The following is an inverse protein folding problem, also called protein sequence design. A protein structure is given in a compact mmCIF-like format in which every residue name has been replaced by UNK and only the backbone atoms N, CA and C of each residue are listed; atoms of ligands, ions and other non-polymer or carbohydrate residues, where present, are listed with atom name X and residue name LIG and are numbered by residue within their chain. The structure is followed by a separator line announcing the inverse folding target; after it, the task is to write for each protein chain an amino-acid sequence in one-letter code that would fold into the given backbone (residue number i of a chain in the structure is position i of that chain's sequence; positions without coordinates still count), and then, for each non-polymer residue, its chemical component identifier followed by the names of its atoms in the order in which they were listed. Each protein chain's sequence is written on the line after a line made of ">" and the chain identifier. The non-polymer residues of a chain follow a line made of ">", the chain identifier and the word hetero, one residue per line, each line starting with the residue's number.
data_IF_192799110682
#
_entry.id   IF_192799110682
#
_cell.length_a   1.000
_cell.length_b   1.000
_cell.length_c   1.000
_cell.angle_alpha   90.00
_cell.angle_beta   90.00
_cell.angle_gamma   90.00
#
_symmetry.space_group_name_H-M   'P 1'
#
loop_
_entity.id
_entity.type
_entity.pdbx_description
1 polymer ?
#
# COMPACT_ATOMS: atom_id res chain seq x y z
N UNK A 1 -27.40 5.81 6.54
CA UNK A 1 -26.33 5.58 7.34
C UNK A 1 -26.32 7.86 7.79
N UNK A 2 -27.47 8.27 8.33
CA UNK A 2 -27.42 9.49 8.57
C UNK A 2 -27.70 10.38 10.02
N UNK A 3 -28.32 8.87 11.08
CA UNK A 3 -28.85 9.63 11.91
C UNK A 3 -27.29 10.05 12.83
N UNK A 4 -26.67 9.13 12.91
CA UNK A 4 -25.21 8.91 13.59
C UNK A 4 -24.53 9.87 13.33
N UNK A 5 -24.64 10.93 12.19
CA UNK A 5 -23.57 12.07 11.73
C UNK A 5 -23.82 13.29 12.93
N UNK A 6 -25.13 13.63 12.96
CA UNK A 6 -25.47 14.80 13.93
C UNK A 6 -24.90 14.59 15.15
N UNK A 7 -25.28 13.21 15.69
CA UNK A 7 -25.06 12.92 17.14
C UNK A 7 -23.65 13.04 17.39
N UNK A 8 -22.98 12.30 16.30
CA UNK A 8 -20.91 12.23 16.24
C UNK A 8 -20.76 14.02 16.58
N UNK A 9 -21.24 14.81 15.63
CA UNK A 9 -20.64 16.13 15.77
C UNK A 9 -21.39 16.59 16.80
N UNK A 10 -22.73 16.55 17.66
CA UNK A 10 -23.30 17.49 18.58
C UNK A 10 -21.96 16.70 19.90
N UNK A 11 -22.23 15.48 20.10
CA UNK A 11 -20.93 14.63 21.17
C UNK A 11 -19.83 15.35 21.02
N UNK A 12 -19.30 16.13 19.93
CA UNK A 12 -17.68 17.03 20.02
C UNK A 12 -18.08 18.56 20.08
N UNK A 13 -19.00 18.76 20.39
CA UNK A 13 -19.42 20.18 20.76
C UNK A 13 -19.66 20.99 19.19
N UNK A 14 -19.59 20.05 18.32
CA UNK A 14 -20.05 20.77 16.71
C UNK A 14 -22.03 21.03 16.65
N UNK A 15 -22.42 22.43 16.38
CA UNK A 15 -23.49 22.98 16.19
C UNK A 15 -23.39 23.16 14.73
N UNK A 16 -24.24 22.56 13.61
CA UNK A 16 -23.96 22.71 12.24
C UNK A 16 -24.84 23.89 11.52
N UNK A 17 -25.49 24.72 12.69
CA UNK A 17 -26.46 26.03 12.54
C UNK A 17 -24.92 27.02 12.74
N UNK A 18 -23.91 26.84 13.87
CA UNK A 18 -22.87 27.95 14.08
C UNK A 18 -21.26 27.50 14.12
N UNK A 19 -20.86 26.15 12.96
CA UNK A 19 -20.04 25.77 13.01
C UNK A 19 -19.83 24.84 11.69
N UNK A 20 -18.97 25.51 10.58
CA UNK A 20 -19.12 24.74 9.40
C UNK A 20 -18.27 23.32 9.72
N UNK A 21 -18.53 22.24 9.21
CA UNK A 21 -17.60 21.36 8.85
C UNK A 21 -17.06 20.57 7.61
N UNK A 22 -15.66 19.92 8.29
CA UNK A 22 -14.57 20.28 7.53
C UNK A 22 -15.01 18.67 6.59
N UNK A 23 -14.76 18.75 5.20
CA UNK A 23 -14.96 17.50 4.37
C UNK A 23 -13.56 16.98 3.97
N UNK A 24 -13.28 15.88 4.54
CA UNK A 24 -12.35 14.86 3.98
C UNK A 24 -12.40 13.96 2.92
N UNK A 25 -11.91 13.75 2.22
CA UNK A 25 -11.68 12.45 0.66
C UNK A 25 -11.38 11.29 2.03
N UNK A 26 -12.51 10.52 1.78
CA UNK A 26 -11.96 9.04 2.66
C UNK A 26 -10.83 8.26 1.43
N UNK A 27 -10.65 7.43 1.75
CA UNK A 27 -9.75 6.47 1.22
C UNK A 27 -10.31 5.67 0.02
N UNK A 28 -10.04 5.73 -1.22
CA UNK A 28 -10.88 4.67 -2.06
C UNK A 28 -10.40 3.46 -2.28
N UNK A 29 -11.76 2.71 -2.22
CA UNK A 29 -12.16 1.81 -1.65
C UNK A 29 -12.83 0.93 -2.98
N UNK A 30 -12.93 -0.54 -3.49
CA UNK A 30 -13.50 -1.12 -4.10
C UNK A 30 -15.04 -1.53 -3.82
N UNK A 31 -15.86 -1.03 -4.30
CA UNK A 31 -17.43 -0.47 -4.16
C UNK A 31 -18.35 -0.30 -5.30
N UNK A 32 -18.92 -1.87 -5.93
CA UNK A 32 -19.34 -1.72 -7.22
C UNK A 32 -20.37 -0.43 -7.11
N UNK A 33 -21.39 -0.51 -6.32
CA UNK A 33 -22.53 0.10 -6.22
C UNK A 33 -22.18 1.97 -6.24
N UNK A 34 -21.49 2.30 -6.11
CA UNK A 34 -21.09 3.54 -5.69
C UNK A 34 -19.36 3.91 -6.24
N UNK A 35 -19.20 2.95 -7.27
CA UNK A 35 -18.19 3.28 -8.51
C UNK A 35 -18.34 2.24 -9.62
N UNK A 36 -16.98 1.56 -10.52
CA UNK A 36 -17.49 0.82 -10.83
C UNK A 36 -16.76 -0.72 -11.24
N UNK A 37 -16.67 -0.92 -9.59
CA UNK A 37 -15.89 -2.00 -9.96
C UNK A 37 -16.71 -3.28 -9.46
N UNK A 38 -16.70 -4.77 -9.68
CA UNK A 38 -17.34 -5.84 -8.84
C UNK A 38 -17.07 -6.59 -10.12
N UNK A 39 -18.44 -7.55 -9.65
CA UNK A 39 -18.86 -9.05 -10.24
C UNK A 39 -19.84 -8.25 -11.86
N UNK A 40 -18.82 -8.97 -12.80
CA UNK A 40 -20.11 -8.47 -14.11
C UNK A 40 -21.46 -9.33 -13.97
N UNK A 41 -22.19 -8.86 -14.02
CA UNK A 41 -23.63 -9.55 -14.15
C UNK A 41 -24.56 -8.89 -15.25
N UNK A 42 -25.24 -9.87 -15.75
CA UNK A 42 -26.41 -9.33 -16.66
C UNK A 42 -27.78 -8.66 -16.31
N UNK A 43 -28.79 -7.96 -17.25
CA UNK A 43 -29.89 -7.40 -16.32
C UNK A 43 -30.77 -8.46 -15.45
N UNK A 44 -30.50 -9.72 -15.32
CA UNK A 44 -31.23 -10.13 -14.23
C UNK A 44 -30.03 -10.45 -13.05
N UNK A 45 -29.03 -9.91 -12.86
CA UNK A 45 -27.99 -9.90 -11.62
C UNK A 45 -27.09 -11.06 -11.97
N UNK A 46 -27.23 -12.27 -12.85
CA UNK A 46 -26.80 -13.88 -13.60
C UNK A 46 -25.21 -13.03 -13.74
N UNK A 47 -24.12 -13.99 -13.07
CA UNK A 47 -22.87 -13.78 -13.26
C UNK A 47 -22.62 -14.41 -14.51
N UNK A 48 -21.31 -14.55 -14.92
CA UNK A 48 -21.08 -15.83 -16.28
C UNK A 48 -20.80 -17.32 -15.64
N UNK A 49 -20.43 -17.26 -13.98
CA UNK A 49 -20.85 -18.79 -13.81
C UNK A 49 -22.18 -19.27 -13.49
N UNK A 50 -22.84 -20.33 -14.29
CA UNK A 50 -24.03 -20.65 -13.96
C UNK A 50 -24.68 -20.09 -12.50
N UNK A 51 -26.03 -20.07 -12.78
CA UNK A 51 -26.95 -20.18 -11.25
C UNK A 51 -26.01 -19.50 -10.10
N UNK A 52 -24.55 -18.48 -10.60
CA UNK A 52 -24.40 -17.73 -9.69
C UNK A 52 -25.04 -16.25 -9.79
N UNK A 53 -25.32 -15.39 -8.96
CA UNK A 53 -25.82 -14.14 -8.71
C UNK A 53 -24.58 -13.44 -8.25
N UNK A 54 -24.94 -11.81 -8.69
CA UNK A 54 -24.41 -10.88 -7.60
C UNK A 54 -25.16 -9.42 -7.97
N UNK A 55 -25.34 -8.82 -6.33
CA UNK A 55 -26.34 -8.36 -6.31
C UNK A 55 -25.73 -6.78 -5.31
N UNK A 56 -25.93 -5.48 -5.45
CA UNK A 56 -25.21 -4.70 -4.48
C UNK A 56 -23.96 -4.19 -4.53
N UNK A 57 -22.96 -3.92 -3.86
CA UNK A 57 -21.81 -3.62 -3.79
C UNK A 57 -21.40 -4.17 -4.03
N UNK A 58 -21.27 -5.62 -4.74
CA UNK A 58 -20.32 -7.03 -5.57
C UNK A 58 -20.88 -6.92 -6.49
N UNK A 59 -21.45 -6.42 -6.94
CA UNK A 59 -21.81 -6.26 -8.65
C UNK A 59 -21.90 -4.86 -9.22
N UNK A 60 -21.16 -5.07 -10.44
CA UNK A 60 -20.49 -4.56 -11.17
C UNK A 60 -21.65 -3.96 -11.78
N UNK A 61 -22.33 -2.83 -11.46
CA UNK A 61 -23.60 -2.27 -11.49
C UNK A 61 -23.47 -0.58 -11.43
N UNK A 62 -22.72 0.41 -12.02
CA UNK A 62 -22.36 1.69 -11.64
C UNK A 62 -22.74 2.46 -11.01
N UNK A 63 -22.73 3.15 -9.77
CA UNK A 63 -23.86 4.30 -8.88
C UNK A 63 -25.13 3.72 -9.19
N UNK A 64 -25.47 2.38 -8.67
CA UNK A 64 -26.99 2.10 -8.60
C UNK A 64 -27.09 2.35 -7.17
N UNK A 65 -26.32 2.49 -6.34
CA UNK A 65 -26.35 2.18 -4.61
C UNK A 65 -27.73 1.95 -4.46
N UNK A 66 -28.30 2.18 -2.85
CA UNK A 66 -29.48 1.64 -2.26
C UNK A 66 -30.50 1.29 -3.13
N UNK A 67 -30.87 1.82 -4.11
CA UNK A 67 -31.84 1.66 -4.98
C UNK A 67 -31.65 0.78 -6.10
N UNK A 68 -30.63 0.52 -6.12
CA UNK A 68 -29.91 -0.87 -7.09
C UNK A 68 -29.75 -2.37 -6.31
N UNK A 69 -29.22 -1.97 -4.79
CA UNK A 69 -29.16 -3.45 -4.15
C UNK A 69 -30.39 -3.87 -3.92
N UNK A 70 -31.47 -2.58 -3.99
CA UNK A 70 -33.22 -3.64 -3.76
C UNK A 70 -33.37 -4.15 -5.16
N UNK A 71 -33.42 -3.29 -5.83
CA UNK A 71 -33.38 -3.96 -7.44
C UNK A 71 -32.81 -5.33 -7.87
N UNK A 72 -31.60 -5.01 -8.23
CA UNK A 72 -30.82 -6.10 -8.82
C UNK A 72 -31.07 -7.36 -7.58
N UNK A 73 -31.46 -7.27 -6.10
CA UNK A 73 -31.47 -8.38 -4.99
C UNK A 73 -33.07 -8.81 -5.49
N UNK A 74 -34.31 -8.13 -5.54
CA UNK A 74 -35.25 -8.61 -6.30
C UNK A 74 -35.05 -9.62 -7.59
N UNK A 75 -34.59 -9.07 -8.29
CA UNK A 75 -34.22 -9.33 -9.84
C UNK A 75 -33.43 -10.69 -9.51
N UNK A 76 -32.27 -11.14 -8.43
CA UNK A 76 -31.76 -12.10 -8.65
C UNK A 76 -32.49 -13.49 -7.91
N UNK A 77 -33.22 -13.10 -6.83
CA UNK A 77 -34.16 -13.61 -5.97
C UNK A 77 -35.05 -14.59 -6.83
N UNK A 78 -35.76 -13.73 -7.84
CA UNK A 78 -36.77 -13.96 -8.66
C UNK A 78 -36.50 -15.21 -9.52
N UNK A 79 -35.14 -14.83 -10.17
CA UNK A 79 -34.23 -15.54 -10.99
C UNK A 79 -34.18 -17.16 -10.78
N UNK A 80 -33.39 -17.13 -9.29
CA UNK A 80 -32.96 -17.76 -8.50
C UNK A 80 -33.71 -19.19 -8.07
N UNK A 81 -35.41 -18.11 -7.74
CA UNK A 81 -36.48 -19.29 -7.53
C UNK A 81 -37.19 -20.15 -8.76
N UNK A 82 -36.70 -19.85 -9.74
CA UNK A 82 -37.25 -20.44 -10.90
C UNK A 82 -36.87 -22.08 -10.81
N UNK A 83 -35.22 -22.25 -10.38
CA UNK A 83 -34.54 -23.27 -10.67
C UNK A 83 -34.71 -23.96 -8.99
N UNK A 84 -34.78 -25.64 -9.37
CA UNK A 84 -34.63 -26.72 -8.31
C UNK A 84 -33.72 -26.47 -7.42
N UNK A 85 -33.60 -26.68 -6.13
CA UNK A 85 -32.55 -26.38 -5.38
C UNK A 85 -30.97 -27.55 -5.65
N UNK A 86 -30.08 -27.58 -5.80
CA UNK A 86 -29.16 -28.69 -5.78
C UNK A 86 -29.23 -29.73 -4.40
N UNK A 87 -28.94 -31.17 -4.70
CA UNK A 87 -30.04 -32.50 -3.90
C UNK A 87 -28.45 -33.27 -3.87
N UNK A 88 -27.58 -32.77 -4.50
CA UNK A 88 -26.19 -33.82 -4.70
C UNK A 88 -25.52 -33.21 -3.69
N UNK A 89 -24.45 -34.30 -3.79
CA UNK A 89 -23.19 -34.41 -2.67
C UNK A 89 -21.77 -33.14 -3.30
N UNK A 90 -21.89 -32.34 -2.62
CA UNK A 90 -20.54 -31.47 -2.68
C UNK A 90 -19.20 -32.00 -2.99
N UNK A 91 -18.56 -31.56 -3.66
CA UNK A 91 -17.32 -31.67 -4.55
C UNK A 91 -16.40 -32.04 -2.67
N UNK A 92 -15.92 -33.26 -2.91
CA UNK A 92 -15.18 -33.16 -1.30
C UNK A 92 -13.76 -32.80 -1.13
N UNK A 93 -12.59 -32.45 -2.80
CA UNK A 93 -11.96 -31.58 -2.93
C UNK A 93 -12.04 -29.68 -2.35
N UNK A 94 -13.12 -28.99 -3.12
CA UNK A 94 -14.15 -28.07 -2.28
C UNK A 94 -13.89 -27.90 -0.83
N UNK A 95 -14.74 -28.56 -0.44
CA UNK A 95 -14.94 -28.37 1.10
C UNK A 95 -13.47 -28.50 2.06
N UNK A 96 -12.78 -29.38 1.34
CA UNK A 96 -11.26 -29.57 2.08
C UNK A 96 -10.52 -28.01 2.16
N UNK A 97 -10.57 -28.11 0.67
CA UNK A 97 -9.80 -26.45 0.40
C UNK A 97 -10.50 -25.29 1.71
N UNK A 98 -12.15 -25.31 1.53
CA UNK A 98 -13.02 -24.42 2.45
C UNK A 98 -12.51 -24.84 3.97
N UNK A 99 -12.57 -26.19 4.07
CA UNK A 99 -12.11 -25.92 5.56
C UNK A 99 -10.56 -25.73 5.73
N UNK A 100 -9.26 -25.96 4.84
CA UNK A 100 -8.11 -25.55 4.85
C UNK A 100 -8.18 -23.60 4.85
N UNK A 101 -8.75 -23.29 4.08
CA UNK A 101 -9.01 -21.79 4.29
C UNK A 101 -9.18 -20.98 5.50
N UNK A 102 -10.18 -21.60 6.36
CA UNK A 102 -10.93 -21.02 7.44
C UNK A 102 -9.38 -21.66 8.97
N UNK A 103 -9.65 -23.33 8.59
CA UNK A 103 -9.08 -23.57 9.80
C UNK A 103 -7.19 -24.24 9.93
N UNK A 104 -6.65 -24.14 8.98
CA UNK A 104 -5.18 -23.85 8.89
C UNK A 104 -4.86 -22.56 10.11
N UNK A 105 -5.28 -21.53 10.06
CA UNK A 105 -4.65 -20.59 11.54
C UNK A 105 -4.68 -21.21 12.70
N UNK A 106 -5.58 -22.63 13.40
CA UNK A 106 -5.26 -22.85 14.47
C UNK A 106 -4.30 -24.07 14.58
N UNK A 107 -3.51 -24.62 13.55
CA UNK A 107 -2.15 -25.25 13.90
C UNK A 107 -1.09 -24.25 14.13
N UNK A 108 -1.14 -23.27 13.81
CA UNK A 108 -0.03 -21.88 13.97
C UNK A 108 -1.05 -20.93 15.17
N UNK A 109 -1.50 -21.09 16.63
CA UNK A 109 -1.85 -20.54 17.72
C UNK A 109 -0.74 -19.27 17.90
N UNK A 110 0.45 -19.58 17.81
CA UNK A 110 1.38 -18.51 17.98
C UNK A 110 1.90 -18.03 17.16
N UNK A 111 1.38 -18.03 15.80
CA UNK A 111 1.96 -17.52 14.64
C UNK A 111 1.89 -16.27 14.36
N UNK A 112 2.32 -15.26 13.47
CA UNK A 112 1.85 -13.41 13.26
C UNK A 112 0.34 -13.74 13.26
N UNK A 113 0.32 -12.48 14.19
CA UNK A 113 -1.67 -12.04 14.50
C UNK A 113 -1.84 -11.56 13.08
N UNK A 114 -3.15 -11.80 12.84
CA UNK A 114 -3.66 -11.23 11.53
C UNK A 114 -3.64 -9.48 11.83
N UNK A 115 -3.77 -9.28 12.25
CA UNK A 115 -4.07 -7.38 12.56
C UNK A 115 -2.83 -7.01 12.12
N UNK A 116 -1.14 -7.17 12.57
CA UNK A 116 -0.34 -7.15 11.95
C UNK A 116 0.09 -7.11 10.29
N UNK A 117 -0.38 -8.37 10.27
CA UNK A 117 -0.23 -9.22 8.23
C UNK A 117 -1.49 -8.41 7.74
N UNK A 118 -2.82 -7.97 8.37
CA UNK A 118 -3.60 -7.17 7.43
C UNK A 118 -3.28 -5.43 7.38
N UNK A 119 -2.65 -5.05 8.45
CA UNK A 119 -1.84 -3.87 8.82
C UNK A 119 -0.52 -3.37 7.51
N UNK A 120 0.40 -4.21 7.47
CA UNK A 120 0.77 -4.57 6.38
C UNK A 120 0.89 -4.67 4.98
N UNK A 121 -0.49 -5.42 5.14
CA UNK A 121 -1.11 -5.44 3.63
C UNK A 121 -1.37 -3.80 3.17
N UNK A 122 -2.07 -3.61 3.70
CA UNK A 122 -3.27 -2.18 3.61
C UNK A 122 -2.12 -1.25 3.24
N UNK A 123 -1.30 -1.26 4.09
CA UNK A 123 0.07 -0.41 3.72
C UNK A 123 0.58 -0.27 2.35
N UNK A 124 0.63 -1.51 1.48
CA UNK A 124 1.25 -1.36 0.79
C UNK A 124 0.11 -1.43 -0.71
N UNK A 125 -0.95 -1.45 -0.31
CA UNK A 125 -2.13 -1.15 -1.35
C UNK A 125 -2.22 0.43 -0.69
N UNK A 126 -1.94 1.33 -0.26
CA UNK A 126 -1.92 2.73 0.52
C UNK A 126 -0.54 3.43 -0.44
N UNK A 127 0.23 2.77 -0.09
CA UNK A 127 1.38 3.27 -1.02
C UNK A 127 1.56 2.97 -2.13
N UNK A 128 1.27 1.98 -2.75
CA UNK A 128 1.68 1.24 -4.19
C UNK A 128 0.21 1.49 -5.20
N UNK A 129 -0.79 1.05 -4.52
CA UNK A 129 -1.95 1.06 -5.57
C UNK A 129 -2.57 2.30 -5.44
N UNK A 130 -2.86 3.01 -4.48
CA UNK A 130 -3.83 4.15 -4.54
C UNK A 130 -2.85 5.22 -5.35
N UNK A 131 -3.92 6.12 -6.25
CA UNK A 131 -3.02 6.55 -7.17
C UNK A 131 -2.71 8.49 -5.92
N UNK A 132 -1.78 8.76 -6.45
CA UNK A 132 -1.21 8.63 -8.26
C UNK A 132 -0.06 7.53 -8.08
N UNK A 133 -0.96 6.44 -9.24
CA UNK A 133 -0.50 5.24 -9.39
C UNK A 133 0.75 5.26 -10.50
N UNK A 134 1.95 4.33 -10.88
CA UNK A 134 2.65 3.97 -11.95
C UNK A 134 3.00 2.52 -12.17
N UNK A 135 3.38 2.28 -13.37
CA UNK A 135 3.98 0.52 -14.03
C UNK A 135 5.00 0.14 -12.56
N UNK A 136 6.38 1.29 -12.13
CA UNK A 136 6.46 0.38 -11.23
C UNK A 136 6.29 0.38 -9.69
N UNK A 137 5.01 1.35 -9.38
CA UNK A 137 4.93 1.07 -7.71
C UNK A 137 3.88 -0.05 -8.05
N UNK A 138 2.65 -0.22 -9.04
CA UNK A 138 2.07 -1.39 -8.82
C UNK A 138 2.73 -2.20 -9.51
N UNK A 139 4.17 -2.61 -9.62
CA UNK A 139 4.71 -3.85 -10.15
C UNK A 139 5.42 -3.88 -8.85
N UNK A 140 5.94 -2.96 -7.64
CA UNK A 140 6.19 -3.24 -6.73
C UNK A 140 5.23 -3.86 -5.40
N UNK A 141 3.87 -3.34 -6.06
CA UNK A 141 2.84 -4.20 -4.64
C UNK A 141 2.41 -5.52 -5.23
N UNK A 142 2.44 -5.77 -6.67
CA UNK A 142 2.34 -7.37 -6.89
C UNK A 142 3.23 -8.09 -6.61
N UNK A 143 4.79 -7.70 -6.41
CA UNK A 143 5.93 -8.60 -5.53
C UNK A 143 5.73 -8.82 -4.39
N UNK A 144 4.92 -7.68 -3.58
CA UNK A 144 4.91 -7.75 -1.82
C UNK A 144 3.59 -8.66 -2.03
N UNK A 145 2.44 -8.68 -2.37
CA UNK A 145 1.43 -9.43 -2.77
C UNK A 145 1.76 -10.92 -2.70
N UNK A 146 3.02 -11.41 -3.74
CA UNK A 146 3.39 -12.41 -3.76
C UNK A 146 3.39 -12.71 -2.37
N UNK A 147 5.00 -12.18 -2.41
CA UNK A 147 5.56 -12.55 -0.67
C UNK A 147 4.97 -13.00 0.40
N UNK A 148 3.81 -12.24 0.51
CA UNK A 148 2.87 -12.13 1.42
C UNK A 148 1.85 -12.93 1.61
N UNK A 149 1.61 -14.09 0.70
CA UNK A 149 1.32 -15.47 0.52
C UNK A 149 1.87 -16.37 1.86
N UNK A 150 3.04 -16.17 2.03
CA UNK A 150 4.26 -16.48 2.68
C UNK A 150 3.52 -16.40 4.18
N UNK A 151 3.54 -15.28 4.68
CA UNK A 151 3.02 -14.01 5.95
C UNK A 151 1.84 -14.52 5.99
N UNK A 152 0.90 -14.46 5.09
CA UNK A 152 -0.52 -14.98 5.78
C UNK A 152 -0.51 -16.66 5.91
N UNK A 153 0.00 -17.42 5.11
CA UNK A 153 -0.20 -18.91 5.56
C UNK A 153 0.57 -19.38 7.26
N UNK A 154 1.41 -18.37 7.32
CA UNK A 154 1.97 -18.62 8.77
C UNK A 154 1.20 -17.82 10.47
N UNK A 155 -0.24 -17.44 9.93
CA UNK A 155 -0.95 -16.35 10.60
C UNK A 155 -1.42 -17.43 11.57
N UNK A 156 -1.48 -17.01 12.76
CA UNK A 156 -2.43 -17.42 13.96
C UNK A 156 -3.80 -17.35 14.17
N UNK A 157 -4.40 -18.06 14.81
CA UNK A 157 -5.86 -17.68 14.79
C UNK A 157 -6.28 -18.80 16.74
N UNK A 158 -7.01 -18.33 17.21
CA UNK A 158 -7.52 -18.93 18.84
C UNK A 158 -8.52 -18.96 19.26
N UNK A 159 -9.44 -17.94 18.06
CA UNK A 159 -10.74 -18.06 18.77
C UNK A 159 -12.01 -17.62 16.80
N UNK A 160 -12.72 -18.22 16.92
CA UNK A 160 -13.52 -18.18 15.78
C UNK A 160 -13.66 -16.79 15.21
N UNK A 161 -13.94 -16.01 16.08
CA UNK A 161 -13.37 -14.31 15.73
C UNK A 161 -12.20 -14.02 14.99
N UNK A 162 -11.27 -14.49 15.05
CA UNK A 162 -9.62 -14.56 14.89
C UNK A 162 -9.61 -14.94 13.20
N UNK A 163 -10.50 -16.50 13.36
CA UNK A 163 -10.08 -17.32 11.64
C UNK A 163 -11.12 -16.66 10.90
N UNK A 164 -12.27 -15.99 11.22
CA UNK A 164 -13.02 -15.25 10.29
C UNK A 164 -11.82 -13.81 9.72
N UNK A 165 -11.37 -13.61 10.34
CA UNK A 165 -10.51 -11.99 10.61
C UNK A 165 -9.03 -12.50 9.30
N UNK A 166 -9.09 -14.06 10.04
CA UNK A 166 -7.60 -15.04 8.69
C UNK A 166 -7.89 -15.00 7.50
N UNK A 167 -8.95 -15.55 7.48
CA UNK A 167 -9.77 -15.76 6.40
C UNK A 167 -9.66 -14.14 5.11
N UNK A 168 -10.11 -13.30 6.13
CA UNK A 168 -10.67 -12.38 5.44
C UNK A 168 -9.48 -11.12 4.56
N UNK A 169 -8.17 -11.54 5.48
CA UNK A 169 -6.78 -11.02 5.17
C UNK A 169 -6.55 -11.44 3.76
N UNK A 170 -7.12 -12.64 3.36
CA UNK A 170 -6.79 -13.70 2.16
C UNK A 170 -7.26 -12.53 1.26
N UNK A 171 -8.63 -12.88 1.41
CA UNK A 171 -9.97 -12.25 0.35
C UNK A 171 -9.34 -10.40 0.15
N UNK A 172 -8.78 -10.26 1.43
CA UNK A 172 -8.55 -8.60 1.06
C UNK A 172 -7.03 -8.97 0.10
N UNK A 173 -5.96 -9.55 0.26
CA UNK A 173 -5.12 -9.77 -0.40
C UNK A 173 -4.97 -9.80 -2.02
N UNK A 174 -6.46 -11.04 -2.31
CA UNK A 174 -6.82 -11.14 -4.07
C UNK A 174 -7.31 -9.85 -4.27
N UNK A 175 -8.02 -8.98 -3.35
CA UNK A 175 -8.50 -8.13 -4.56
C UNK A 175 -7.40 -7.07 -4.44
N UNK A 176 -6.66 -6.61 -3.86
CA UNK A 176 -5.38 -6.08 -4.37
C UNK A 176 -4.70 -6.38 -5.34
N UNK A 177 -4.29 -7.28 -5.22
CA UNK A 177 -4.01 -8.07 -6.59
C UNK A 177 -4.42 -7.44 -7.69
N UNK A 178 -6.27 -8.08 -7.18
CA UNK A 178 -6.49 -8.32 -8.74
C UNK A 178 -6.88 -6.28 -9.09
N UNK A 179 -7.11 -5.51 -8.04
CA UNK A 179 -6.95 -3.94 -8.11
C UNK A 179 -5.22 -3.41 -8.93
N UNK A 180 -4.12 -4.10 -8.70
CA UNK A 180 -3.28 -3.83 -8.96
C UNK A 180 -2.67 -3.69 -10.47
N UNK A 181 -3.11 -5.70 -10.34
CA UNK A 181 -3.15 -5.99 -12.31
C UNK A 181 -3.67 -5.48 -13.02
N UNK A 182 -5.35 -4.81 -12.66
CA UNK A 182 -6.63 -4.73 -13.64
C UNK A 182 -5.40 -2.87 -13.85
N UNK A 183 -5.11 -2.12 -12.79
CA UNK A 183 -4.50 -0.95 -13.14
C UNK A 183 -3.15 -0.64 -13.95
N UNK A 184 -2.56 -1.30 -13.78
CA UNK A 184 -1.19 -2.22 -14.55
C UNK A 184 -1.30 -2.21 -16.15
N UNK A 185 -2.59 -3.03 -16.24
CA UNK A 185 -2.71 -3.32 -17.43
C UNK A 185 -3.41 -2.22 -18.05
N UNK A 186 -3.95 -1.53 -17.50
CA UNK A 186 -4.52 0.40 -18.13
C UNK A 186 -3.99 0.53 -17.95
N UNK A 187 -3.48 1.23 -19.55
CA UNK A 187 -2.23 2.11 -19.81
C UNK A 187 -2.68 3.53 -19.97
N UNK A 188 -3.85 4.19 -19.15
CA UNK A 188 -3.93 5.18 -19.49
C UNK A 188 -4.65 5.50 -18.35
N UNK A 189 -5.24 7.04 -18.33
CA UNK A 189 -5.95 7.51 -16.89
C UNK A 189 -7.45 7.88 -17.05
N UNK A 190 -8.12 7.88 -16.40
CA UNK A 190 -9.53 8.15 -16.63
C UNK A 190 -9.97 8.21 -14.95
N UNK A 191 -10.96 8.84 -15.28
CA UNK A 191 -12.03 8.97 -14.05
C UNK A 191 -11.39 9.68 -12.12
N UNK A 192 -9.94 10.56 -12.70
CA UNK A 192 -9.55 11.42 -12.09
C UNK A 192 -8.99 10.33 -10.71
N UNK A 193 -9.18 10.27 -9.67
CA UNK A 193 -8.27 10.17 -8.23
C UNK A 193 -8.84 8.67 -8.62
N UNK A 194 -9.83 8.22 -9.20
CA UNK A 194 -10.63 6.72 -9.44
C UNK A 194 -9.28 5.63 -9.90
N UNK A 195 -8.54 5.82 -11.09
CA UNK A 195 -7.45 5.52 -11.57
C UNK A 195 -6.62 6.84 -12.62
N UNK A 196 -5.71 7.30 -12.10
CA UNK A 196 -4.97 8.38 -11.99
C UNK A 196 -3.35 7.49 -12.40
N UNK A 197 -2.79 7.59 -13.46
CA UNK A 197 -1.68 7.23 -13.62
C UNK A 197 -0.40 7.73 -14.17
N UNK A 198 0.60 8.32 -13.72
CA UNK A 198 1.52 9.37 -14.03
C UNK A 198 2.57 9.35 -15.20
N UNK A 199 2.41 8.02 -15.22
CA UNK A 199 3.40 7.49 -16.51
C UNK A 199 2.46 7.31 -17.63
N UNK A 200 0.40 7.44 -17.65
CA UNK A 200 0.06 7.72 -18.97
C UNK A 200 -1.48 8.34 -18.98
N UNK A 201 -0.68 9.82 -18.30
CA UNK A 201 -1.22 10.79 -17.60
C UNK A 201 -3.14 11.32 -18.51
N UNK A 202 -2.48 11.00 -20.01
CA UNK A 202 -3.70 11.23 -20.88
C UNK A 202 -5.13 10.43 -20.99
N UNK A 203 -5.57 10.46 -21.11
CA UNK A 203 -7.82 9.23 -21.18
C UNK A 203 -6.84 8.95 -22.64
N UNK A 204 -7.31 7.78 -23.46
CA UNK A 204 -7.15 7.35 -24.21
C UNK A 204 -9.01 6.39 -24.87
N UNK A 205 -9.66 6.29 -25.05
CA UNK A 205 -10.86 6.46 -25.73
C UNK A 205 -10.86 5.58 -26.64
N UNK A 206 -9.13 5.82 -27.74
CA UNK A 206 -9.22 4.63 -28.62
C UNK A 206 -9.07 3.24 -28.55
N UNK A 207 -8.08 3.39 -27.64
CA UNK A 207 -7.65 2.06 -26.80
C UNK A 207 -8.26 1.40 -25.48
N UNK A 208 -8.69 1.94 -24.68
CA UNK A 208 -9.58 2.13 -23.74
C UNK A 208 -10.78 2.18 -23.25
N UNK A 209 -11.66 2.48 -24.45
CA UNK A 209 -13.12 2.85 -24.19
C UNK A 209 -13.80 1.08 -24.06
N UNK A 210 -12.87 0.74 -22.91
CA UNK A 210 -13.55 -0.89 -22.83
C UNK A 210 -13.93 -0.81 -21.07
N UNK A 211 -14.43 -2.00 -20.71
CA UNK A 211 -14.48 -2.67 -19.54
C UNK A 211 -13.42 -3.13 -19.51
N UNK A 212 -12.41 -3.35 -18.85
CA UNK A 212 -11.56 -4.43 -17.87
C UNK A 212 -12.17 -5.41 -17.40
N UNK A 213 -12.41 -6.59 -17.93
CA UNK A 213 -12.68 -8.03 -17.28
C UNK A 213 -11.57 -8.74 -16.82
N UNK A 214 -11.39 -8.96 -15.24
CA UNK A 214 -10.67 -10.13 -15.32
C UNK A 214 -11.73 -11.57 -14.93
N UNK A 215 -10.87 -12.62 -15.31
CA UNK A 215 -11.54 -14.07 -14.97
C UNK A 215 -9.82 -15.09 -14.33
N UNK A 216 -10.53 -15.81 -13.77
CA UNK A 216 -9.78 -16.92 -13.87
C UNK A 216 -9.24 -18.28 -14.48
N UNK A 217 -8.81 -18.48 -15.20
CA UNK A 217 -8.44 -19.39 -16.47
C UNK A 217 -8.54 -20.26 -15.91
N UNK A 218 -8.49 -21.81 -17.13
CA UNK A 218 -8.31 -23.47 -16.40
C UNK A 218 -7.27 -23.79 -15.56
N UNK A 219 -5.86 -22.93 -16.12
CA UNK A 219 -4.52 -22.96 -15.07
C UNK A 219 -4.79 -22.27 -14.03
N UNK A 220 -5.61 -21.52 -13.85
CA UNK A 220 -5.55 -20.87 -12.75
C UNK A 220 -4.72 -19.68 -12.65
N UNK A 221 -4.57 -19.21 -13.46
CA UNK A 221 -4.10 -17.90 -13.57
C UNK A 221 -5.15 -16.82 -13.90
N UNK A 222 -4.62 -15.00 -13.82
CA UNK A 222 -5.30 -14.23 -13.24
C UNK A 222 -5.23 -13.66 -15.04
N UNK A 223 -6.52 -13.50 -16.01
CA UNK A 223 -6.43 -13.39 -17.00
C UNK A 223 -7.10 -11.97 -17.45
N UNK A 224 -6.88 -11.41 -18.25
CA UNK A 224 -8.12 -10.05 -18.62
C UNK A 224 -7.91 -9.95 -20.25
N UNK A 225 -9.52 -9.59 -20.32
CA UNK A 225 -10.08 -9.05 -21.54
C UNK A 225 -10.54 -7.78 -21.66
N UNK A 226 -10.20 -6.98 -22.85
CA UNK A 226 -11.08 -5.71 -22.82
C UNK A 226 -12.06 -5.67 -23.82
N UNK A 227 -13.60 -5.49 -23.00
CA UNK A 227 -14.51 -5.53 -23.71
C UNK A 227 -15.11 -4.02 -24.05
N UNK A 228 -15.57 -3.85 -24.92
CA UNK A 228 -16.13 -2.80 -25.64
C UNK A 228 -17.32 -1.99 -24.68
N UNK A 229 -17.28 -0.66 -24.27
CA UNK A 229 -18.49 -0.36 -23.31
C UNK A 229 -19.41 -0.46 -24.63
N UNK A 230 -21.01 -1.04 -23.92
CA UNK A 230 -21.94 -0.80 -24.93
C UNK A 230 -22.47 0.31 -25.10
N UNK A 231 -22.91 0.24 -26.42
CA UNK A 231 -23.93 1.99 -26.73
C UNK A 231 -25.17 1.93 -25.66
N UNK A 232 -25.31 3.06 -25.06
CA UNK A 232 -26.88 3.29 -25.05
C UNK A 232 -27.60 2.72 -25.21
N UNK A 233 -28.79 2.57 -24.58
CA UNK A 233 -30.51 2.44 -25.45
C UNK A 233 -30.85 3.20 -25.63
N UNK A 234 -30.41 4.39 -25.14
CA UNK A 234 -31.36 5.83 -25.77
C UNK A 234 -30.40 6.40 -26.15
N UNK A 235 -30.15 6.99 -27.15
CA UNK A 235 -28.58 7.24 -27.92
C UNK A 235 -28.78 8.86 -27.31
N UNK A 236 -27.50 8.88 -26.87
CA UNK A 236 -27.20 10.28 -26.72
C UNK A 236 -25.96 11.21 -27.94
N UNK A 237 -26.54 12.62 -28.28
CA UNK A 237 -25.91 13.72 -28.58
C UNK A 237 -24.69 13.16 -28.61
N UNK A 238 -23.55 13.37 -30.03
CA UNK A 238 -22.39 13.55 -29.57
C UNK A 238 -21.50 12.07 -28.79
N UNK A 239 -22.22 11.74 -28.37
CA UNK A 239 -21.57 9.71 -27.91
C UNK A 239 -21.72 8.93 -29.03
N UNK A 240 -20.61 8.92 -29.30
CA UNK A 240 -20.04 7.50 -29.97
C UNK A 240 -19.21 6.41 -29.21
N UNK A 241 -19.41 5.40 -28.73
CA UNK A 241 -18.58 4.16 -28.50
C UNK A 241 -17.61 4.49 -30.21
N UNK A 242 -16.27 3.88 -29.39
CA UNK A 242 -15.23 4.05 -30.33
C UNK A 242 -14.22 2.69 -30.26
N UNK A 243 -14.90 1.70 -28.95
CA UNK A 243 -13.99 0.70 -28.33
C UNK A 243 -13.89 -0.77 -29.11
N UNK A 244 -14.75 -0.54 -30.50
CA UNK A 244 -13.84 -2.18 -31.51
C UNK A 244 -14.97 -2.95 -30.93
N UNK A 245 -14.06 -4.02 -31.03
CA UNK A 245 -13.94 -5.37 -30.81
C UNK A 245 -13.16 -5.91 -29.63
N UNK A 246 -14.34 -7.17 -28.71
CA UNK A 246 -13.27 -6.89 -27.34
C UNK A 246 -11.72 -8.33 -28.07
N UNK A 247 -11.14 -7.74 -26.67
CA UNK A 247 -9.49 -7.89 -27.05
C UNK A 247 -9.33 -8.90 -25.20
N UNK A 248 -8.70 -9.76 -26.21
CA UNK A 248 -8.26 -10.81 -25.03
C UNK A 248 -6.58 -10.34 -24.68
N UNK A 249 -6.41 -9.60 -23.61
CA UNK A 249 -4.68 -9.44 -22.70
C UNK A 249 -4.05 -10.32 -22.23
N UNK A 250 -4.68 -11.31 -21.81
CA UNK A 250 -4.05 -12.72 -21.19
C UNK A 250 -3.30 -12.31 -19.77
N UNK A 251 -2.13 -12.89 -19.14
CA UNK A 251 -1.92 -12.29 -17.89
C UNK A 251 -1.13 -11.03 -18.06
N UNK A 252 -1.45 -10.81 -17.23
CA UNK A 252 -0.59 -9.21 -17.09
C UNK A 252 0.87 -9.18 -15.79
N UNK A 253 1.97 -9.32 -15.94
CA UNK A 253 2.88 -9.27 -15.47
C UNK A 253 3.29 -7.82 -14.76
N UNK A 254 4.53 -8.05 -13.78
CA UNK A 254 5.12 -6.63 -13.49
C UNK A 254 6.02 -6.67 -14.70
N UNK A 255 6.32 -4.62 -14.17
CA UNK A 255 7.41 -4.59 -15.00
C UNK A 255 8.46 -5.14 -14.69
N UNK A 256 9.65 -4.52 -15.15
CA UNK A 256 11.10 -4.84 -13.98
C UNK A 256 11.21 -3.29 -14.00
N UNK A 257 11.32 -3.07 -12.64
CA UNK A 257 11.99 -2.30 -11.43
C UNK A 257 13.31 -2.11 -11.46
N UNK A 258 13.92 -0.76 -11.96
CA UNK A 258 15.46 -1.10 -11.56
C UNK A 258 15.65 -0.87 -10.25
N UNK A 259 16.51 -2.18 -9.75
CA UNK A 259 16.73 -2.12 -8.18
C UNK A 259 18.39 -1.39 -8.35
N UNK A 260 18.67 -0.80 -7.04
CA UNK A 260 20.17 -0.40 -6.41
C UNK A 260 20.86 -1.76 -6.34
N UNK A 261 21.33 -2.56 -7.36
CA UNK A 261 21.94 -4.07 -7.22
C UNK A 261 21.08 -4.90 -6.56
N UNK A 262 22.09 -6.19 -6.76
CA UNK A 262 21.29 -7.74 -6.40
C UNK A 262 20.88 -7.74 -5.17
N UNK A 263 20.00 -8.39 -4.70
CA UNK A 263 18.75 -8.00 -3.32
C UNK A 263 19.76 -9.10 -2.07
N UNK A 264 20.39 -9.89 -2.79
CA UNK A 264 21.47 -10.83 -1.98
C UNK A 264 22.60 -10.32 -1.24
N UNK A 265 22.66 -8.81 -1.68
CA UNK A 265 23.86 -8.23 -0.58
C UNK A 265 23.84 -7.03 -0.39
N UNK A 266 24.00 -6.47 0.73
CA UNK A 266 23.80 -4.76 1.24
C UNK A 266 24.53 -4.37 0.81
N UNK A 267 24.28 -3.06 -0.09
CA UNK A 267 25.22 -1.88 -1.09
C UNK A 267 25.92 -1.56 0.08
N UNK A 268 27.02 -1.87 -0.27
CA UNK A 268 28.90 -1.78 0.42
C UNK A 268 28.84 -0.59 -0.72
N UNK A 269 29.27 0.66 0.77
CA UNK A 269 29.73 1.88 0.10
C UNK A 269 30.83 2.34 -0.65
N UNK A 270 30.69 2.24 -2.28
CA UNK A 270 31.91 2.40 -3.33
C UNK A 270 32.86 3.40 -2.59
N UNK A 271 34.29 2.80 -2.23
CA UNK A 271 35.16 3.67 -1.51
C UNK A 271 35.08 4.75 -2.93
N UNK A 272 35.78 5.75 -2.24
CA UNK A 272 35.94 6.94 -3.84
C UNK A 272 36.60 6.38 -4.45
N UNK A 273 36.80 6.50 -5.88
CA UNK A 273 38.50 6.40 -6.64
C UNK A 273 39.39 7.16 -6.34
N UNK A 274 39.97 6.51 -5.96
CA UNK A 274 41.40 7.12 -5.50
C UNK A 274 41.84 8.02 -6.66
N UNK A 275 41.40 9.40 -6.08
CA UNK A 275 42.16 10.05 -7.42
C UNK A 275 43.38 10.34 -7.45
N UNK A 276 44.05 9.62 -7.97
CA UNK A 276 45.45 10.15 -8.45
C UNK A 276 46.19 11.21 -8.73
N UNK A 277 46.16 12.52 -7.65
CA UNK A 277 46.74 13.29 -8.07
C UNK A 277 48.38 13.30 -8.04
N UNK A 278 48.94 14.45 -9.45
CA UNK A 278 50.04 14.19 -9.75
C UNK A 278 50.51 15.32 -8.61
N UNK A 279 51.89 14.88 -8.17
CA UNK A 279 52.31 15.46 -7.35
C UNK A 279 53.14 17.13 -8.17
N UNK A 280 52.42 18.06 -7.17
CA UNK A 280 53.09 19.05 -7.25
C UNK A 280 52.47 20.16 -6.21
N UNK A 281 53.06 20.86 -5.38
CA UNK A 281 53.60 22.07 -4.65
C UNK A 281 53.50 21.89 -3.06
N UNK A 282 55.29 22.20 -2.51
CA UNK A 282 55.35 21.88 -1.03
C UNK A 282 54.83 22.46 -0.14
N UNK A 283 53.95 23.85 -0.59
CA UNK A 283 53.30 24.51 1.03
C UNK A 283 51.92 24.57 1.18
N UNK A 284 51.34 24.02 0.95
CA UNK A 284 49.95 23.55 1.49
C UNK A 284 49.88 22.49 2.76
N UNK A 285 50.25 23.45 3.82
CA UNK A 285 49.25 22.52 4.75
C UNK A 285 48.65 21.47 5.05
N UNK A 286 48.50 20.16 4.54
CA UNK A 286 47.31 19.42 4.70
C UNK A 286 46.75 19.42 6.39
N UNK A 287 45.49 19.99 5.92
CA UNK A 287 44.24 19.33 7.17
C UNK A 287 44.17 17.43 6.89
N UNK A 288 44.73 16.96 7.49
CA UNK A 288 44.66 15.24 7.52
C UNK A 288 42.90 14.95 8.02
N UNK A 289 42.52 14.51 7.16
CA UNK A 289 40.77 14.35 7.42
C UNK A 289 40.63 12.66 7.00
N UNK A 290 41.89 12.09 7.52
CA UNK A 290 42.12 10.47 7.57
C UNK A 290 41.87 10.36 8.98
N UNK A 291 42.44 10.59 9.85
CA UNK A 291 42.72 10.39 11.06
C UNK A 291 40.94 10.48 11.76
N UNK A 292 39.78 10.92 11.21
CA UNK A 292 38.88 11.61 12.35
C UNK A 292 37.97 10.33 12.77
N UNK A 293 38.34 9.29 12.29
CA UNK A 293 37.39 7.63 12.89
C UNK A 293 38.26 6.79 13.33
N UNK A 294 39.27 7.23 13.76
CA UNK A 294 40.30 6.20 14.89
C UNK A 294 41.12 6.98 16.14
N UNK A 295 40.00 7.82 16.07
CA UNK A 295 40.34 8.59 17.78
C UNK A 295 39.53 7.74 18.83
N UNK A 296 40.16 7.21 19.80
CA UNK A 296 39.95 6.08 20.98
C UNK A 296 38.96 7.15 21.94
N UNK A 297 38.96 8.33 21.30
CA UNK A 297 38.52 9.63 22.39
C UNK A 297 36.32 9.22 21.95
N UNK A 298 36.55 9.38 20.10
CA UNK A 298 35.53 9.74 20.35
C UNK A 298 34.61 8.31 20.12
N UNK A 299 35.15 7.37 20.10
CA UNK A 299 34.33 6.12 20.46
C UNK A 299 33.98 6.03 22.09
N UNK A 300 34.61 6.41 22.89
CA UNK A 300 34.71 6.11 24.04
C UNK A 300 33.45 7.25 24.21
N UNK A 301 33.41 8.33 23.89
CA UNK A 301 32.14 8.96 23.74
C UNK A 301 30.85 9.02 23.48
N UNK A 302 30.88 8.20 21.62
CA UNK A 302 29.81 7.37 21.30
C UNK A 302 29.28 6.45 22.23
N UNK A 303 30.10 5.52 22.92
CA UNK A 303 29.58 4.93 24.23
C UNK A 303 29.04 5.15 25.02
N UNK A 304 29.31 6.10 25.42
CA UNK A 304 28.13 7.45 26.75
C UNK A 304 26.79 7.49 26.07
N UNK A 305 26.69 7.63 25.12
CA UNK A 305 25.58 7.88 24.80
C UNK A 305 24.20 7.16 25.19
N UNK A 306 24.71 5.70 24.77
CA UNK A 306 24.00 4.49 25.38
C UNK A 306 23.57 4.41 26.15
N UNK A 307 23.98 5.66 27.62
CA UNK A 307 23.85 5.11 28.87
C UNK A 307 23.83 6.55 29.95
N UNK A 308 22.62 7.30 29.04
CA UNK A 308 22.07 8.87 29.31
C UNK A 308 22.98 9.34 30.75
N UNK A 309 24.14 9.81 30.20
CA UNK A 309 25.21 10.60 30.59
C UNK A 309 24.77 11.72 31.48
N UNK A 310 25.64 12.20 32.65
CA UNK A 310 25.13 13.09 33.23
C UNK A 310 26.39 14.66 32.98
N UNK A 311 25.80 15.51 32.52
CA UNK A 311 26.70 16.44 32.11
C UNK A 311 28.25 16.83 32.81
N UNK A 312 28.43 16.12 33.65
CA UNK A 312 29.91 16.18 34.43
C UNK A 312 30.74 15.28 33.33
N UNK A 313 30.03 14.24 33.11
CA UNK A 313 30.87 13.35 32.33
C UNK A 313 31.25 13.75 30.82
N UNK A 314 30.19 14.69 30.04
CA UNK A 314 30.77 15.10 28.83
C UNK A 314 31.42 16.38 28.72
N UNK A 315 31.49 17.23 30.03
CA UNK A 315 32.27 17.99 30.23
C UNK A 315 34.24 18.19 29.50
N UNK A 316 34.37 16.93 29.56
CA UNK A 316 36.18 16.91 29.68
C UNK A 316 36.21 16.65 27.75
N UNK A 317 34.96 16.52 27.27
CA UNK A 317 34.81 16.43 25.35
C UNK A 317 34.43 17.53 24.62
N UNK A 318 33.77 18.48 25.65
CA UNK A 318 33.45 19.66 24.98
C UNK A 318 34.47 20.75 25.12
N UNK A 319 35.62 20.55 25.70
CA UNK A 319 36.97 21.53 25.88
C UNK A 319 37.81 20.36 25.29
N UNK A 320 37.48 19.67 24.52
CA UNK A 320 38.74 18.26 24.20
C UNK A 320 39.21 19.53 22.69
N UNK A 321 40.77 19.05 22.97
CA UNK A 321 41.86 20.00 21.63
C UNK A 321 41.32 19.30 20.48
N UNK A 322 40.93 17.79 19.72
CA UNK A 322 40.02 17.80 18.45
C UNK A 322 39.22 18.44 18.17
N UNK A 323 39.04 19.63 17.73
CA UNK A 323 36.99 19.78 16.43
C UNK A 323 36.23 18.55 16.59
N UNK A 324 36.86 17.37 15.98
CA UNK A 324 35.82 16.25 15.95
C UNK A 324 35.09 15.89 17.21
N UNK A 325 35.93 15.95 18.02
CA UNK A 325 35.66 15.27 19.58
C UNK A 325 34.59 16.26 19.95
N UNK A 326 34.69 17.74 19.80
CA UNK A 326 33.96 18.83 20.30
C UNK A 326 32.84 18.60 19.58
N UNK A 327 32.51 18.73 18.08
CA UNK A 327 31.28 18.53 17.57
C UNK A 327 30.36 17.22 17.92
N UNK A 328 31.35 16.04 18.49
CA UNK A 328 30.31 15.19 18.39
C UNK A 328 29.66 15.25 19.74
N UNK A 329 30.76 15.77 21.13
CA UNK A 329 29.80 16.23 21.97
C UNK A 329 29.08 16.93 22.76
N UNK A 330 28.71 17.93 21.45
CA UNK A 330 27.49 18.79 21.24
C UNK A 330 26.85 18.16 20.60
N UNK A 331 27.58 17.20 20.13
CA UNK A 331 25.80 15.83 19.44
C UNK A 331 25.48 15.30 20.66
N UNK A 332 26.13 14.41 21.46
CA UNK A 332 25.69 13.65 22.32
C UNK A 332 25.10 14.16 23.27
N UNK A 333 25.46 15.70 23.74
CA UNK A 333 24.96 16.39 24.41
C UNK A 333 23.40 17.04 23.95
N UNK A 334 22.89 17.08 22.53
CA UNK A 334 21.86 17.58 22.34
C UNK A 334 20.80 16.35 22.48
N UNK A 335 21.35 15.33 21.92
CA UNK A 335 20.57 14.25 22.28
C UNK A 335 20.22 13.33 23.40
N UNK A 336 21.46 13.72 24.52
CA UNK A 336 20.68 12.75 25.67
C UNK A 336 20.17 13.83 26.71
N UNK A 337 20.25 15.18 26.54
CA UNK A 337 19.67 16.62 27.12
C UNK A 337 19.97 16.28 28.74
N UNK A 338 21.07 15.85 29.61
CA UNK A 338 21.27 15.82 31.07
C UNK A 338 20.97 17.76 31.22
N UNK A 339 20.03 17.68 32.90
CA UNK A 339 20.50 19.24 33.47
C UNK A 339 21.76 19.61 33.14
N UNK A 340 21.10 21.26 33.26
CA UNK A 340 22.71 21.95 32.87
C UNK A 340 22.88 21.97 31.38
N UNK A 341 22.42 21.31 30.10
CA UNK A 341 22.35 21.42 28.89
C UNK A 341 23.02 22.85 28.34
N UNK A 342 21.82 23.93 28.83
CA UNK A 342 21.72 24.93 28.13
C UNK A 342 22.56 26.25 28.40
N UNK A 343 23.36 25.68 29.33
CA UNK A 343 24.46 26.57 29.89
C UNK A 343 26.03 26.12 28.71
N UNK A 344 25.84 24.73 28.95
CA UNK A 344 27.24 24.08 28.63
C UNK A 344 27.22 24.38 27.06
N UNK A 345 25.91 24.49 26.24
CA UNK A 345 25.84 24.51 24.83
C UNK A 345 25.80 26.22 24.71
N UNK A 346 25.96 27.03 25.48
CA UNK A 346 25.82 28.60 25.63
C UNK A 346 27.33 28.88 25.54
N UNK A 347 27.85 27.86 25.89
CA UNK A 347 29.57 27.99 26.42
C UNK A 347 30.29 27.13 25.17
N UNK A 348 30.06 25.99 24.74
CA UNK A 348 30.60 25.45 23.41
C UNK A 348 30.45 26.54 22.35
N UNK A 349 29.40 27.00 22.13
CA UNK A 349 29.02 28.08 20.94
C UNK A 349 30.30 29.71 21.12
N UNK A 350 30.69 29.42 21.91
CA UNK A 350 31.82 30.32 21.85
C UNK A 350 32.88 29.75 22.02
N UNK A 351 33.06 28.56 21.30
CA UNK A 351 34.51 27.81 21.14
C UNK A 351 35.23 28.64 20.42
N UNK A 352 36.45 29.07 20.89
CA UNK A 352 37.58 29.93 20.04
C UNK A 352 38.19 29.56 18.95
N UNK A 353 38.31 28.05 18.94
CA UNK A 353 38.59 27.31 17.24
C UNK A 353 38.06 27.61 16.67
N UNK A 354 36.52 27.81 16.87
CA UNK A 354 35.72 28.02 15.71
C UNK A 354 35.00 27.07 14.86
N UNK A 355 35.38 25.91 15.14
CA UNK A 355 35.62 24.41 14.60
C UNK A 355 34.25 23.28 15.02
N UNK A 356 33.34 23.98 16.36
CA UNK A 356 32.25 23.53 16.94
C UNK A 356 30.42 24.10 16.23
#
# INVERSE_FOLDING_TARGET
>A
ERPTRGTFHAGRGHDYRTHDIEMHISEIGLCGGHSASGVRVDDHARTTVPRLYAAGDLACVPHNYMIGAFVFGDLAGADAAQYKPYEGELPQDQLRDAHELVYRPLRHPDGPPQSQVEYKLRRFVNDYVAPPKSGARLSLALEAFERMRADIAEMGARTPHELMRCAEVTFIRDCAEMAARASLARTESRWGLYHDRTDHPARDDDSWFHHLDLHKSPSGSMEFTARPVAPYLVPVPDFAPTGGGSRHLGEVHPESVATAGARDAAPVASAPPSVTVPATDPDRRELDHTDAVTSPRLLELLALTEQEPELGSLLPYLDDPSPAVRRSAVGVLTETLPPGTGLALATALRDPHGDV
#
